data_IF_385375798024
#
_entry.id   IF_385375798024
#
_cell.length_a   1.000
_cell.length_b   1.000
_cell.length_c   1.000
_cell.angle_alpha   90.00
_cell.angle_beta   90.00
_cell.angle_gamma   90.00
#
_symmetry.space_group_name_H-M   'P 1'
#
loop_
_entity.id
_entity.type
_entity.pdbx_description
1 polymer ?
#
# COMPACT_ATOMS: atom_id res chain seq x y z
N UNK A 1 -0.10 14.80 -12.69
CA UNK A 1 -1.06 13.61 -11.24
C UNK A 1 -2.55 13.63 -11.82
N UNK A 2 -2.69 11.88 -12.15
CA UNK A 2 -4.37 11.71 -12.78
C UNK A 2 -5.09 10.89 -11.27
N UNK A 3 -5.68 11.91 -10.43
CA UNK A 3 -6.46 11.29 -9.48
C UNK A 3 -7.84 11.24 -10.03
N UNK A 4 -7.91 9.91 -9.71
CA UNK A 4 -9.04 9.26 -10.22
C UNK A 4 -10.01 8.91 -8.85
N UNK A 5 -11.19 9.41 -7.99
CA UNK A 5 -11.57 8.98 -7.11
C UNK A 5 -13.32 8.58 -7.92
N UNK A 6 -13.46 7.51 -7.34
CA UNK A 6 -14.42 6.40 -7.87
C UNK A 6 -15.35 6.32 -6.18
N UNK A 7 -16.59 6.14 -6.32
CA UNK A 7 -17.57 5.85 -5.36
C UNK A 7 -16.68 4.51 -4.53
N UNK A 8 -16.65 4.96 -3.25
CA UNK A 8 -16.10 3.96 -2.19
C UNK A 8 -16.92 3.43 -1.14
N UNK A 9 -18.56 3.74 -1.50
CA UNK A 9 -19.43 3.18 -0.56
C UNK A 9 -19.18 1.92 -0.28
N UNK A 10 -19.09 1.40 -1.60
CA UNK A 10 -18.73 -0.79 -1.84
C UNK A 10 -17.50 -0.77 -0.66
N UNK A 11 -16.88 -0.10 -0.13
CA UNK A 11 -15.84 -0.59 0.75
C UNK A 11 -16.19 -1.67 1.64
N UNK A 12 -16.04 -2.70 2.14
CA UNK A 12 -16.03 -3.49 3.76
C UNK A 12 -15.52 -3.40 4.75
N UNK A 13 -14.53 -2.55 4.86
CA UNK A 13 -13.88 -1.86 5.68
C UNK A 13 -14.44 -0.58 6.20
N UNK A 14 -14.63 0.14 7.61
CA UNK A 14 -14.84 0.85 8.08
C UNK A 14 -13.53 1.58 8.11
N UNK A 15 -14.08 3.19 8.12
CA UNK A 15 -13.18 4.43 8.16
C UNK A 15 -11.69 4.07 8.55
N UNK A 16 -11.85 3.81 10.21
CA UNK A 16 -10.50 3.67 10.97
C UNK A 16 -9.68 2.65 10.54
N UNK A 17 -10.42 1.37 9.64
CA UNK A 17 -9.32 0.83 9.23
C UNK A 17 -8.56 0.88 7.98
N UNK A 18 -9.38 1.48 7.06
CA UNK A 18 -9.71 2.48 5.32
C UNK A 18 -7.97 3.62 6.03
N UNK A 19 -8.41 4.01 6.83
CA UNK A 19 -7.10 5.06 7.72
C UNK A 19 -5.75 4.49 7.97
N UNK A 20 -6.12 3.38 8.97
CA UNK A 20 -4.85 2.67 8.93
C UNK A 20 -4.36 2.06 7.81
N UNK A 21 -5.02 1.40 7.00
CA UNK A 21 -4.02 0.72 5.92
C UNK A 21 -3.98 1.82 5.05
N UNK A 22 -4.24 3.03 4.93
CA UNK A 22 -3.82 3.80 3.79
C UNK A 22 -2.13 4.68 4.25
N UNK A 23 -2.61 4.88 5.88
CA UNK A 23 -1.39 5.65 6.18
C UNK A 23 -0.29 4.60 6.51
N UNK A 24 -0.38 3.54 6.88
CA UNK A 24 0.75 2.45 7.04
C UNK A 24 1.05 2.09 5.86
N UNK A 25 0.37 2.34 4.72
CA UNK A 25 1.45 1.79 3.09
C UNK A 25 1.92 3.23 2.46
N UNK A 26 0.90 4.28 2.72
CA UNK A 26 1.51 5.84 2.19
C UNK A 26 2.81 6.03 2.92
N UNK A 27 3.18 5.93 4.58
CA UNK A 27 4.29 6.50 5.23
C UNK A 27 5.27 5.41 4.70
N UNK A 28 5.26 4.63 4.29
CA UNK A 28 6.33 3.39 3.95
C UNK A 28 6.54 4.02 2.56
N UNK A 29 5.53 3.92 1.40
CA UNK A 29 6.19 4.46 0.03
C UNK A 29 6.63 6.41 -0.12
N UNK A 30 6.58 6.99 1.40
CA UNK A 30 6.74 7.63 0.56
C UNK A 30 8.15 8.19 1.93
N UNK A 31 8.18 7.58 3.07
CA UNK A 31 9.54 6.91 3.09
C UNK A 31 10.84 6.80 2.63
N UNK A 32 10.50 5.76 1.91
CA UNK A 32 11.21 5.09 0.39
C UNK A 32 11.37 6.20 -0.42
N UNK A 33 10.21 6.63 -1.19
CA UNK A 33 10.36 7.53 -2.33
C UNK A 33 11.45 9.54 -1.80
N UNK A 34 11.21 9.12 -0.46
CA UNK A 34 12.26 10.02 -0.15
C UNK A 34 13.96 9.70 -0.30
N UNK A 35 14.40 8.97 0.04
CA UNK A 35 15.73 8.22 -0.67
C UNK A 35 15.91 8.37 -2.17
N UNK A 36 15.22 7.79 -2.96
CA UNK A 36 15.31 8.06 -4.01
C UNK A 36 15.37 9.60 -4.77
N UNK A 37 14.95 10.14 -3.97
CA UNK A 37 14.67 11.98 -4.74
C UNK A 37 15.90 11.99 -4.00
N UNK A 38 16.64 11.88 -3.23
CA UNK A 38 17.97 12.33 -2.39
C UNK A 38 18.84 12.02 -3.78
N UNK A 39 18.64 10.84 -4.18
CA UNK A 39 19.29 10.02 -5.59
C UNK A 39 19.33 11.42 -6.57
N UNK A 40 18.62 11.58 -6.82
CA UNK A 40 18.20 12.88 -7.97
C UNK A 40 17.48 12.31 -8.72
N UNK A 41 16.37 11.14 -8.21
CA UNK A 41 15.96 10.68 -9.16
C UNK A 41 14.28 10.63 -9.03
N UNK A 42 13.08 10.84 -9.96
CA UNK A 42 11.89 10.81 -10.00
C UNK A 42 11.15 9.94 -8.93
N UNK A 43 10.61 10.07 -8.13
CA UNK A 43 9.64 8.84 -7.60
C UNK A 43 8.27 9.21 -7.94
N UNK A 44 7.23 8.29 -7.86
CA UNK A 44 6.02 8.12 -8.39
C UNK A 44 5.75 6.95 -7.46
N UNK A 45 4.19 7.41 -6.64
CA UNK A 45 3.84 6.28 -5.67
C UNK A 45 2.49 6.30 -6.52
N UNK A 46 2.17 4.99 -6.70
CA UNK A 46 0.54 4.61 -7.71
C UNK A 46 -0.07 3.54 -6.79
N UNK A 47 -1.10 4.02 -6.55
CA UNK A 47 -2.38 3.84 -5.09
C UNK A 47 -3.16 3.47 -6.46
N UNK A 48 -3.71 2.26 -6.31
CA UNK A 48 -5.06 1.34 -6.30
C UNK A 48 -5.90 0.77 -5.50
N UNK A 49 -6.92 1.24 -6.03
CA UNK A 49 -8.17 0.34 -5.48
C UNK A 49 -9.04 -0.03 -6.85
N UNK A 50 -9.36 -1.35 -6.63
CA UNK A 50 -10.18 -2.05 -7.52
C UNK A 50 -11.29 -2.95 -6.85
N UNK A 51 -12.48 -2.86 -6.91
CA UNK A 51 -13.29 -3.69 -6.66
C UNK A 51 -13.89 -4.37 -7.41
N UNK A 52 -13.84 -5.42 -7.91
CA UNK A 52 -13.92 -6.82 -8.58
C UNK A 52 -14.77 -8.36 -7.98
N UNK A 53 -16.00 -8.51 -8.55
CA UNK A 53 -16.43 -9.53 -7.78
C UNK A 53 -16.91 -9.70 -6.36
N UNK A 54 -17.03 -8.38 -5.77
CA UNK A 54 -17.00 -8.31 -4.35
C UNK A 54 -15.75 -8.80 -3.30
N UNK A 55 -14.82 -8.86 -4.43
CA UNK A 55 -13.57 -8.34 -3.73
C UNK A 55 -13.31 -6.81 -3.94
N UNK A 56 -12.27 -6.63 -2.89
CA UNK A 56 -11.51 -5.36 -3.05
C UNK A 56 -9.88 -5.63 -2.65
N UNK A 57 -9.25 -5.55 -3.73
CA UNK A 57 -8.37 -4.94 -4.02
C UNK A 57 -7.75 -3.55 -4.09
N UNK A 58 -6.63 -3.78 -2.93
CA UNK A 58 -5.83 -2.25 -2.88
C UNK A 58 -4.52 -2.50 -2.45
N UNK A 59 -3.83 -1.95 -3.57
CA UNK A 59 -2.18 -2.11 -3.79
C UNK A 59 -1.70 -0.11 -3.26
N UNK A 60 -0.59 -0.58 -3.15
CA UNK A 60 0.70 0.88 -3.36
C UNK A 60 1.88 0.12 -3.55
N UNK A 61 2.18 0.89 -4.35
CA UNK A 61 3.48 0.58 -5.33
C UNK A 61 4.38 2.03 -5.19
N UNK A 62 5.57 1.92 -4.83
CA UNK A 62 6.22 2.81 -4.93
C UNK A 62 8.19 2.51 -5.00
N UNK A 63 8.63 3.41 -6.02
CA UNK A 63 10.17 3.28 -6.34
C UNK A 63 11.32 3.16 -4.65
N UNK A 64 11.90 2.22 -4.86
CA UNK A 64 12.82 1.83 -3.47
C UNK A 64 14.52 2.24 -4.18
N UNK A 65 15.56 2.66 -3.38
CA UNK A 65 17.21 2.55 -3.86
C UNK A 65 17.25 1.12 -3.90
N UNK A 66 16.81 0.59 -2.50
CA UNK A 66 17.57 -0.71 -2.28
C UNK A 66 16.52 -1.92 -1.62
N UNK A 67 16.56 -3.12 -1.84
CA UNK A 67 15.63 -3.87 -1.24
C UNK A 67 15.08 -3.69 0.27
N UNK A 68 13.97 -3.70 0.23
CA UNK A 68 13.65 -3.13 1.65
C UNK A 68 12.98 -4.44 2.12
N UNK A 69 14.03 -4.54 3.27
CA UNK A 69 13.36 -6.20 4.06
C UNK A 69 12.02 -5.61 4.59
N UNK A 70 11.09 -6.07 4.50
CA UNK A 70 9.37 -6.50 5.59
C UNK A 70 9.87 -6.13 7.15
N UNK A 71 10.54 -5.74 7.96
CA UNK A 71 11.10 -6.10 8.98
C UNK A 71 9.49 -5.20 9.95
N UNK A 72 9.59 -6.20 11.79
CA UNK A 72 8.94 -5.31 12.32
C UNK A 72 9.06 -3.88 12.76
N UNK A 73 8.10 -3.32 12.81
CA UNK A 73 8.02 -1.47 12.97
C UNK A 73 7.19 -0.78 11.53
N UNK A 74 7.38 -1.48 10.93
CA UNK A 74 7.39 -0.61 8.73
C UNK A 74 5.61 -0.55 9.16
N UNK A 75 4.98 -0.69 10.36
CA UNK A 75 3.02 -0.93 10.19
C UNK A 75 2.48 -1.90 9.36
N UNK A 76 3.18 -3.09 8.38
CA UNK A 76 3.32 -3.86 7.64
C UNK A 76 1.89 -4.71 8.81
N UNK A 77 2.05 -5.17 9.51
CA UNK A 77 2.00 -6.13 10.79
C UNK A 77 0.74 -5.17 10.90
N UNK A 78 0.20 -4.03 11.20
CA UNK A 78 -0.67 -3.63 11.45
C UNK A 78 -2.27 -4.00 9.91
N UNK A 79 -1.14 -3.57 8.63
CA UNK A 79 -2.28 -4.23 7.46
C UNK A 79 -2.51 -5.55 7.47
N UNK A 80 -1.75 -6.62 7.77
CA UNK A 80 -2.10 -7.78 7.80
C UNK A 80 -2.80 -8.13 8.87
N UNK A 81 -3.00 -7.41 10.18
CA UNK A 81 -4.35 -7.72 10.76
C UNK A 81 -5.19 -7.69 10.43
N UNK A 82 -5.17 -5.98 10.02
CA UNK A 82 -6.68 -5.94 9.15
C UNK A 82 -6.73 -6.89 8.17
N UNK A 83 -6.11 -6.69 7.57
CA UNK A 83 -6.21 -7.98 6.06
C UNK A 83 -7.30 -9.28 7.17
N UNK A 84 -6.13 -9.97 7.73
CA UNK A 84 -6.77 -11.32 8.61
C UNK A 84 -8.16 -11.03 9.13
N UNK A 85 -8.43 -9.57 9.71
CA UNK A 85 -9.98 -9.52 10.26
C UNK A 85 -11.04 -9.63 9.46
N UNK A 86 -10.41 -9.54 8.27
CA UNK A 86 -11.66 -9.08 7.02
C UNK A 86 -11.91 -10.56 6.18
N UNK A 87 -11.07 -11.64 6.80
CA UNK A 87 -10.36 -12.67 5.90
C UNK A 87 -10.21 -12.64 4.88
N UNK A 88 -9.11 -11.40 4.60
CA UNK A 88 -8.80 -11.46 3.34
C UNK A 88 -7.01 -11.92 3.33
N UNK A 89 -6.39 -11.74 2.16
CA UNK A 89 -4.75 -11.77 2.08
C UNK A 89 -3.99 -10.47 1.70
N UNK A 90 -2.84 -10.59 2.79
CA UNK A 90 -2.16 -9.47 2.47
C UNK A 90 -0.64 -9.83 1.83
N UNK A 91 -0.17 -9.78 0.53
CA UNK A 91 1.06 -9.53 -0.14
C UNK A 91 1.82 -8.57 -0.32
N UNK A 92 3.30 -8.65 -0.33
CA UNK A 92 4.33 -7.79 -0.19
C UNK A 92 5.06 -8.30 -1.20
N UNK A 93 5.62 -7.61 -2.22
CA UNK A 93 6.80 -7.72 -3.34
C UNK A 93 7.75 -6.72 -3.31
N UNK A 94 9.10 -7.20 -3.05
CA UNK A 94 10.07 -5.81 -3.47
C UNK A 94 11.20 -6.53 -4.30
N UNK A 95 11.97 -5.98 -5.23
CA UNK A 95 12.61 -5.79 -5.94
C UNK A 95 13.58 -5.05 -5.91
N UNK A 96 14.34 -4.84 -6.59
CA UNK A 96 16.16 -3.18 -6.12
C UNK A 96 15.18 -2.39 -6.52
N UNK A 97 14.55 -2.07 -7.43
CA UNK A 97 13.88 -0.75 -7.67
C UNK A 97 12.16 -0.50 -6.90
N UNK A 98 11.58 -1.23 -7.15
CA UNK A 98 9.89 -0.94 -6.68
C UNK A 98 9.73 -2.15 -5.50
N UNK A 99 9.26 -1.54 -4.65
CA UNK A 99 8.06 -1.96 -3.37
C UNK A 99 6.86 -1.98 -4.15
N UNK A 100 5.98 -2.92 -3.62
CA UNK A 100 4.38 -3.33 -3.93
C UNK A 100 4.55 -4.04 -2.73
N UNK A 101 2.97 -3.23 -2.16
CA UNK A 101 2.24 -3.78 -0.93
C UNK A 101 0.21 -4.26 -1.77
N UNK A 102 0.08 -5.45 -1.72
CA UNK A 102 -1.60 -5.59 -2.04
C UNK A 102 -2.15 -5.97 -0.87
N UNK A 103 -4.00 -5.54 -0.44
CA UNK A 103 -4.17 -5.84 0.39
C UNK A 103 -5.36 -6.77 -0.46
N UNK A 104 -6.00 -7.54 -0.66
CA UNK A 104 -7.34 -8.50 -1.12
C UNK A 104 -8.30 -8.65 0.09
N UNK A 105 -9.73 -8.27 0.38
CA UNK A 105 -10.34 -8.44 0.68
C UNK A 105 -12.23 -9.07 0.53
#
# INVERSE_FOLDING_TARGET
MTFRAGDMGGLRLNEEETVLLLSNLLDNAIHECVKVVRQGKKAVIHVKLVQEGGKLIFSVRNPVVEKVQATEGTGLSNVKAVADKYGGDFAVSCDAEKFQAVVML
#
